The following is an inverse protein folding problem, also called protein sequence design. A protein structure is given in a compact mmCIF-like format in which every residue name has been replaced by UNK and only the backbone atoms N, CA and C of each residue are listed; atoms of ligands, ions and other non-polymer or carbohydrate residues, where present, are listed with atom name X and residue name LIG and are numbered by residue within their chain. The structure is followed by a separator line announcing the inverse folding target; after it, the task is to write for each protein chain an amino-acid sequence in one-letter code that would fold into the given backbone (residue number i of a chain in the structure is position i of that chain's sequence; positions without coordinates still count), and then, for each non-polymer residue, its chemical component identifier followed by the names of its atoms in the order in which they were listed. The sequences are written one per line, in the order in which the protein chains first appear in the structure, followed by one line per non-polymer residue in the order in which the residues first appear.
data_IF_102304669329
#
_entry.id   IF_102304669329
#
_cell.length_a   1.000
_cell.length_b   1.000
_cell.length_c   1.000
_cell.angle_alpha   90.00
_cell.angle_beta   90.00
_cell.angle_gamma   90.00
#
_symmetry.space_group_name_H-M   'P 1'
#
loop_
_entity.id
_entity.type
_entity.pdbx_description
1 polymer ?
#
# COMPACT_ATOMS: atom_id res chain seq x y z
N UNK A 1 -20.29 -9.55 -5.08
CA UNK A 1 -19.07 -9.95 -5.20
C UNK A 1 -18.20 -8.76 -5.01
N UNK A 2 -16.58 -9.54 -4.66
CA UNK A 2 -15.61 -8.72 -4.69
C UNK A 2 -14.54 -8.47 -5.38
N UNK A 3 -14.30 -7.30 -6.26
CA UNK A 3 -13.46 -7.33 -6.94
C UNK A 3 -12.12 -6.64 -6.68
N UNK A 4 -10.95 -7.25 -7.74
CA UNK A 4 -9.84 -7.02 -7.52
C UNK A 4 -8.82 -7.34 -8.90
N UNK A 5 -8.56 -5.95 -9.18
CA UNK A 5 -7.87 -5.88 -10.47
C UNK A 5 -6.88 -5.65 -10.49
N UNK A 6 -5.77 -7.05 -11.15
CA UNK A 6 -4.38 -7.14 -11.19
C UNK A 6 -4.12 -5.93 -12.43
N UNK A 7 -3.56 -4.70 -12.18
CA UNK A 7 -2.94 -3.66 -13.06
C UNK A 7 -2.25 -3.96 -13.82
N UNK A 8 -0.84 -4.54 -13.72
CA UNK A 8 0.23 -5.54 -14.46
C UNK A 8 -0.28 -6.18 -15.35
N UNK A 9 -1.65 -6.81 -15.31
CA UNK A 9 -2.35 -8.03 -16.53
C UNK A 9 -3.10 -7.39 -17.13
N UNK A 10 -3.98 -6.14 -16.69
CA UNK A 10 -5.28 -6.15 -16.95
C UNK A 10 -6.16 -6.71 -16.40
N UNK A 11 -6.04 -7.75 -15.66
CA UNK A 11 -7.55 -8.64 -15.17
C UNK A 11 -7.77 -8.41 -14.21
N UNK A 12 -9.37 -8.81 -14.24
CA UNK A 12 -10.33 -8.37 -13.12
C UNK A 12 -11.24 -10.17 -12.39
N UNK A 13 -10.05 -10.11 -11.04
CA UNK A 13 -10.60 -10.85 -10.58
C UNK A 13 -11.54 -11.13 -9.53
N UNK A 14 -12.72 -11.98 -8.83
CA UNK A 14 -13.92 -12.14 -8.78
C UNK A 14 -13.85 -12.78 -7.56
N UNK A 15 -14.03 -12.31 -5.90
CA UNK A 15 -13.80 -12.73 -5.11
C UNK A 15 -15.35 -13.11 -4.01
N UNK A 16 -15.46 -14.16 -3.03
CA UNK A 16 -16.51 -13.82 -2.38
C UNK A 16 -17.25 -12.29 -1.28
N UNK A 17 -17.80 -12.28 -1.58
CA UNK A 17 -18.36 -10.67 -0.93
C UNK A 17 -17.96 -10.84 0.71
N UNK A 18 -18.08 -11.76 1.20
CA UNK A 18 -17.64 -12.31 2.50
C UNK A 18 -16.42 -12.13 2.89
N UNK A 19 -15.27 -11.56 2.18
CA UNK A 19 -14.29 -10.98 2.29
C UNK A 19 -14.54 -9.73 2.47
N UNK A 20 -15.74 -8.92 2.01
CA UNK A 20 -15.85 -7.37 2.04
C UNK A 20 -15.79 -7.71 4.16
N UNK A 21 -16.21 -8.51 5.05
CA UNK A 21 -16.24 -8.25 6.44
C UNK A 21 -15.11 -8.83 6.92
N UNK A 22 -13.79 -9.13 6.33
CA UNK A 22 -12.78 -9.81 6.80
C UNK A 22 -11.52 -8.93 6.76
N UNK A 23 -10.03 -9.38 7.78
CA UNK A 23 -9.53 -8.52 7.32
C UNK A 23 -8.65 -8.70 6.10
N UNK A 24 -7.78 -7.52 5.60
CA UNK A 24 -6.98 -7.35 4.56
C UNK A 24 -6.17 -8.60 4.33
N UNK A 25 -5.47 -9.10 5.28
CA UNK A 25 -4.90 -10.30 5.09
C UNK A 25 -5.46 -11.88 5.00
N UNK A 26 -6.76 -11.43 5.19
CA UNK A 26 -7.13 -13.25 4.28
C UNK A 26 -7.84 -12.76 3.16
N UNK A 27 -7.97 -11.49 2.46
CA UNK A 27 -8.20 -11.46 1.00
C UNK A 27 -6.72 -11.33 0.78
N UNK A 28 -5.51 -11.23 0.74
CA UNK A 28 -4.23 -11.17 0.43
C UNK A 28 -4.42 -12.67 0.43
N UNK A 29 -4.52 -13.37 1.48
CA UNK A 29 -4.50 -14.40 1.58
C UNK A 29 -4.79 -15.46 0.61
N UNK A 30 -6.26 -15.29 0.22
CA UNK A 30 -7.21 -15.95 -0.92
C UNK A 30 -6.87 -15.34 -2.25
N UNK A 31 -6.15 -14.02 -2.60
CA UNK A 31 -5.72 -13.39 -3.97
C UNK A 31 -3.85 -14.73 -3.85
N UNK A 32 -3.45 -14.93 -3.06
CA UNK A 32 -2.37 -15.65 -3.14
C UNK A 32 -2.78 -16.68 -3.11
N UNK A 33 -3.22 -17.71 -3.22
CA UNK A 33 -3.76 -18.63 -3.66
C UNK A 33 -4.17 -18.80 -4.75
N UNK A 34 -5.12 -17.59 -5.72
CA UNK A 34 -5.29 -17.47 -6.76
C UNK A 34 -4.37 -17.08 -7.67
N UNK A 35 -3.29 -16.73 -7.64
CA UNK A 35 -2.59 -15.42 -8.83
C UNK A 35 -0.62 -15.92 -8.01
N UNK A 36 -0.77 -17.18 -7.23
CA UNK A 36 0.63 -17.21 -6.77
C UNK A 36 1.47 -15.90 -6.48
N UNK A 37 0.51 -15.18 -6.50
CA UNK A 37 1.67 -13.84 -5.77
C UNK A 37 1.86 -13.70 -4.33
N UNK A 38 3.09 -13.90 -3.24
CA UNK A 38 3.15 -13.84 -1.90
C UNK A 38 2.16 -12.73 -1.33
N UNK A 39 1.93 -13.31 -0.20
CA UNK A 39 0.82 -11.85 0.58
C UNK A 39 1.99 -10.49 0.65
N UNK A 40 3.08 -10.78 0.74
CA UNK A 40 4.31 -10.10 1.37
C UNK A 40 4.18 -8.60 0.13
N UNK A 41 4.15 -9.32 -1.59
CA UNK A 41 4.46 -9.01 -2.70
C UNK A 41 3.37 -8.37 -3.04
N UNK A 42 1.93 -8.28 -2.26
CA UNK A 42 0.88 -7.57 -2.79
C UNK A 42 0.81 -6.04 -2.03
N UNK A 43 0.66 -5.70 -2.84
CA UNK A 43 0.21 -3.91 -2.40
C UNK A 43 -1.09 -3.64 -3.01
N UNK A 44 -2.09 -3.22 -1.80
CA UNK A 44 -3.72 -3.45 -2.32
C UNK A 44 -3.64 -1.95 -2.79
N UNK A 45 -3.94 -1.53 -3.05
CA UNK A 45 -4.78 -0.01 -3.34
C UNK A 45 -6.46 0.33 -3.62
N UNK A 46 -6.41 1.21 -3.38
CA UNK A 46 -7.90 1.77 -3.59
C UNK A 46 -7.88 2.75 -4.54
N UNK A 47 -8.99 3.44 -4.79
CA UNK A 47 -8.96 4.25 -6.27
C UNK A 47 -8.86 5.64 -4.83
N UNK A 48 -7.86 6.46 -5.23
CA UNK A 48 -7.39 7.73 -4.19
C UNK A 48 -5.97 7.39 -4.13
N UNK A 49 -5.51 6.25 -3.76
CA UNK A 49 -3.96 5.66 -3.43
C UNK A 49 -4.11 5.40 -2.23
N UNK A 50 -4.98 5.14 -1.44
CA UNK A 50 -5.23 4.70 0.16
C UNK A 50 -4.46 3.23 -0.12
N UNK A 51 -3.62 2.94 1.32
CA UNK A 51 -3.13 1.48 1.07
C UNK A 51 -4.34 0.57 1.98
N UNK A 52 -4.69 -1.00 1.68
CA UNK A 52 -5.21 -1.26 2.21
C UNK A 52 -4.30 -2.04 3.34
N UNK A 53 -4.51 -1.93 4.38
CA UNK A 53 -3.95 -2.07 6.09
C UNK A 53 -4.06 -3.35 6.34
N UNK A 54 -2.83 -4.72 6.58
CA UNK A 54 -3.31 -5.94 7.01
C UNK A 54 -4.00 -5.51 7.74
N UNK A 55 -4.37 -4.69 9.26
CA UNK A 55 -4.94 -5.16 10.04
C UNK A 55 -6.49 -4.43 9.99
N UNK A 56 -6.92 -4.18 8.91
CA UNK A 56 -8.15 -2.89 8.48
C UNK A 56 -8.84 -4.53 8.39
N UNK A 57 -10.05 -3.89 7.99
CA UNK A 57 -11.52 -4.68 7.79
C UNK A 57 -10.94 -4.14 6.22
N UNK A 58 -11.60 -5.09 4.99
CA UNK A 58 -12.02 -5.03 3.84
C UNK A 58 -12.75 -3.72 3.12
N UNK A 59 -14.24 -3.76 3.95
CA UNK A 59 -15.43 -3.23 3.95
C UNK A 59 -14.83 -1.51 4.72
N UNK A 60 -14.06 -1.44 5.06
CA UNK A 60 -14.02 0.26 5.84
C UNK A 60 -13.29 0.73 4.79
N UNK A 61 -13.17 0.43 3.79
CA UNK A 61 -12.80 1.28 2.35
C UNK A 61 -13.79 1.49 1.47
N UNK A 62 -14.70 2.68 1.83
CA UNK A 62 -15.73 2.84 1.60
C UNK A 62 -15.15 3.06 -0.32
N UNK A 63 -16.66 2.07 -0.98
CA UNK A 63 -16.60 2.24 -2.19
C UNK A 63 -15.83 1.40 -3.11
N UNK A 64 -15.28 0.77 -2.63
CA UNK A 64 -13.70 0.05 -3.24
C UNK A 64 -14.71 -1.72 -3.06
N UNK A 65 -13.66 -2.30 -4.16
CA UNK A 65 -14.04 -4.00 -4.78
C UNK A 65 -15.04 -3.90 -5.18
N UNK A 66 -15.26 -2.89 -6.36
CA UNK A 66 -17.02 -2.90 -6.95
C UNK A 66 -16.57 -3.05 -8.06
N UNK A 67 -17.31 -3.39 -9.61
CA UNK A 67 -17.15 -3.79 -10.86
C UNK A 67 -16.79 -2.16 -11.06
N UNK A 68 -16.88 -1.44 -11.10
CA UNK A 68 -16.36 0.04 -11.28
C UNK A 68 -15.31 1.13 -10.67
N UNK A 69 -15.01 0.32 -9.38
CA UNK A 69 -13.95 0.71 -8.51
C UNK A 69 -13.20 -0.62 -7.76
N UNK A 70 -12.66 -1.60 -8.19
CA UNK A 70 -12.42 -2.55 -7.40
C UNK A 70 -11.20 -2.30 -7.04
N UNK A 71 -10.45 -2.87 -6.06
CA UNK A 71 -9.45 -3.14 -5.32
C UNK A 71 -8.41 -3.47 -6.21
N UNK A 72 -7.53 -1.99 -6.58
CA UNK A 72 -6.25 -2.74 -7.02
C UNK A 72 -4.80 -3.10 -6.55
N UNK A 73 -4.35 -4.70 -7.52
CA UNK A 73 -3.21 -5.06 -7.06
C UNK A 73 -2.22 -4.84 -7.70
N UNK A 74 -0.89 -4.53 -6.85
CA UNK A 74 0.36 -4.78 -7.21
C UNK A 74 0.78 -5.10 -6.97
N UNK A 75 2.23 -5.92 -7.35
CA UNK A 75 3.05 -6.95 -6.98
C UNK A 75 4.30 -6.24 -6.88
N UNK A 76 5.46 -6.40 -5.94
CA UNK A 76 6.68 -5.57 -5.67
C UNK A 76 7.61 -6.91 -6.10
N UNK A 77 7.41 -7.16 -7.23
CA UNK A 77 8.56 -8.40 -7.54
C UNK A 77 7.99 -8.21 -8.88
N UNK A 78 8.91 -7.24 -9.66
CA UNK A 78 8.69 -7.05 -11.05
C UNK A 78 9.71 -7.98 -11.75
N UNK A 79 8.83 -9.16 -11.38
CA UNK A 79 9.37 -10.04 -12.51
C UNK A 79 8.51 -9.79 -13.66
N UNK A 80 8.18 -8.34 -14.07
CA UNK A 80 7.54 -8.04 -15.52
C UNK A 80 7.28 -9.72 -16.06
N UNK A 81 6.37 -10.55 -16.10
CA UNK A 81 6.21 -11.66 -17.35
C UNK A 81 6.24 -10.77 -18.75
N UNK A 82 7.16 -11.50 -19.49
CA UNK A 82 7.15 -10.90 -20.54
C UNK A 82 6.10 -11.36 -21.29
N UNK A 83 4.90 -10.23 -21.11
CA UNK A 83 3.66 -10.27 -21.32
C UNK A 83 3.90 -9.63 -22.40
N UNK A 84 3.62 -10.02 -23.54
CA UNK A 84 3.59 -9.27 -25.18
C UNK A 84 2.23 -8.71 -24.78
N UNK A 85 2.00 -7.40 -25.15
CA UNK A 85 0.65 -6.28 -25.53
C UNK A 85 -0.44 -7.02 -25.23
N UNK A 86 -1.43 -6.99 -24.37
CA UNK A 86 -2.79 -7.33 -24.47
C UNK A 86 -2.73 -8.18 -25.59
N UNK A 87 -2.58 -10.04 -25.02
CA UNK A 87 -2.27 -11.00 -25.75
C UNK A 87 -3.88 -11.27 -26.56
N UNK A 88 -4.93 -10.35 -26.24
CA UNK A 88 -6.49 -10.50 -26.48
C UNK A 88 -6.67 -9.72 -27.52
N UNK A 89 -5.92 -9.38 -28.17
CA UNK A 89 -5.97 -8.87 -30.39
C UNK A 89 -5.42 -9.84 -31.16
N UNK A 90 -4.59 -10.97 -30.48
CA UNK A 90 -4.15 -11.95 -31.28
C UNK A 90 -5.21 -13.31 -31.14
N UNK A 91 -5.78 -13.50 -32.12
CA UNK A 91 -6.43 -14.35 -33.18
C UNK A 91 -7.98 -15.18 -32.56
N UNK A 92 -9.04 -13.72 -32.91
CA UNK A 92 -10.43 -13.81 -32.99
C UNK A 92 -11.05 -13.48 -34.54
N UNK A 93 -10.18 -13.33 -35.30
CA UNK A 93 -10.55 -13.42 -36.90
C UNK A 93 -10.20 -14.48 -37.20
N UNK A 94 -11.10 -15.89 -37.28
CA UNK A 94 -11.48 -17.11 -37.58
C UNK A 94 -10.75 -17.37 -38.40
N UNK A 95 -9.92 -18.01 -39.04
CA UNK A 95 -9.28 -18.84 -39.98
C UNK A 95 -10.71 -19.05 -40.71
N UNK A 96 -11.15 -20.18 -39.99
CA UNK A 96 -12.23 -20.11 -40.86
C UNK A 96 -13.15 -19.88 -41.68
N UNK A 97 -13.24 -18.36 -41.29
CA UNK A 97 -14.47 -17.36 -42.25
C UNK A 97 -14.16 -17.45 -43.04
N UNK A 98 -12.12 -16.77 -43.33
CA UNK A 98 -11.83 -16.77 -44.65
C UNK A 98 -11.86 -18.02 -45.86
N UNK A 99 -11.65 -18.96 -45.10
CA UNK A 99 -11.68 -20.29 -46.13
C UNK A 99 -13.39 -20.44 -46.72
N UNK A 100 -13.92 -20.50 -45.39
CA UNK A 100 -15.80 -20.07 -45.93
C UNK A 100 -16.59 -19.18 -47.16
N UNK A 101 -15.31 -18.11 -46.89
CA UNK A 101 -15.85 -17.01 -47.61
C UNK A 101 -15.23 -17.73 -49.14
N UNK A 102 -14.15 -17.97 -49.33
CA UNK A 102 -13.55 -18.80 -50.28
C UNK A 102 -14.41 -19.68 -51.11
N UNK A 103 -14.82 -20.73 -50.13
CA UNK A 103 -15.52 -22.15 -50.62
C UNK A 103 -17.16 -21.31 -50.98
N UNK A 104 -17.72 -20.62 -50.61
CA UNK A 104 -19.01 -19.72 -50.58
C UNK A 104 -18.78 -18.75 -52.10
N UNK A 105 -17.80 -18.43 -52.72
CA UNK A 105 -17.28 -17.43 -53.66
C UNK A 105 -17.63 -18.41 -54.93
N UNK A 106 -17.52 -19.93 -54.68
CA UNK A 106 -16.81 -20.78 -55.95
C UNK A 106 -18.38 -21.63 -56.24
N UNK A 107 -19.24 -21.17 -55.63
CA UNK A 107 -21.07 -22.10 -55.84
C UNK A 107 -21.37 -21.33 -56.97
N UNK A 108 -21.62 -22.07 -57.93
CA UNK A 108 -23.01 -21.78 -58.66
C UNK A 108 -24.22 -21.56 -58.35
N UNK A 109 -24.90 -20.98 -58.90
CA UNK A 109 -26.50 -19.95 -58.16
C UNK A 109 -27.28 -21.58 -57.81
N UNK A 110 -27.85 -21.92 -56.58
CA UNK A 110 -28.32 -22.70 -56.30
C UNK A 110 -29.36 -22.80 -55.19
N UNK A 111 -30.29 -22.92 -54.84
CA UNK A 111 -31.10 -22.97 -53.23
C UNK A 111 -29.93 -23.58 -51.82
N UNK A 112 -29.18 -24.17 -52.11
CA UNK A 112 -28.21 -24.68 -51.56
C UNK A 112 -26.87 -23.48 -51.25
N UNK A 113 -26.76 -22.66 -52.04
CA UNK A 113 -25.93 -21.88 -52.45
C UNK A 113 -26.56 -20.88 -51.15
N UNK A 114 -28.05 -20.26 -51.53
CA UNK A 114 -28.68 -19.27 -50.64
C UNK A 114 -28.44 -19.56 -49.43
N UNK A 115 -28.78 -20.52 -49.04
CA UNK A 115 -28.51 -21.20 -47.96
C UNK A 115 -27.51 -21.32 -46.79
N UNK A 116 -26.14 -21.64 -47.19
CA UNK A 116 -24.62 -21.37 -47.02
C UNK A 116 -24.38 -19.83 -47.00
N UNK A 117 -24.55 -18.88 -48.36
CA UNK A 117 -24.72 -17.91 -48.01
C UNK A 117 -25.00 -17.34 -46.67
N UNK A 118 -26.58 -17.54 -46.24
CA UNK A 118 -27.58 -16.92 -45.18
C UNK A 118 -26.73 -17.25 -44.10
N UNK A 119 -26.21 -18.92 -44.14
CA UNK A 119 -25.44 -18.85 -42.78
C UNK A 119 -23.96 -18.24 -42.85
N UNK A 120 -23.28 -18.15 -43.72
CA UNK A 120 -22.12 -17.71 -44.03
C UNK A 120 -22.47 -15.91 -43.00
N UNK A 121 -23.14 -15.47 -43.85
CA UNK A 121 -23.67 -13.97 -43.03
C UNK A 121 -23.92 -14.00 -41.70
N UNK A 122 -24.96 -14.79 -41.21
CA UNK A 122 -25.14 -14.53 -39.87
C UNK A 122 -23.64 -14.79 -38.53
N UNK A 123 -23.18 -15.69 -39.29
CA UNK A 123 -21.66 -16.09 -38.57
C UNK A 123 -21.16 -14.56 -38.64
N UNK A 124 -20.96 -13.84 -39.41
CA UNK A 124 -20.38 -13.02 -39.79
C UNK A 124 -20.88 -11.80 -38.78
N UNK A 125 -22.38 -11.37 -38.92
CA UNK A 125 -22.84 -10.62 -37.78
C UNK A 125 -22.17 -11.43 -36.46
N UNK A 126 -22.67 -12.74 -36.03
CA UNK A 126 -21.81 -12.76 -35.02
C UNK A 126 -20.68 -12.54 -34.13
N UNK A 127 -19.44 -13.07 -35.38
CA UNK A 127 -18.12 -12.61 -35.48
C UNK A 127 -18.01 -10.73 -35.00
N UNK A 128 -18.75 -10.46 -36.06
CA UNK A 128 -18.49 -8.75 -35.59
C UNK A 128 -19.34 -8.25 -34.29
N UNK A 129 -20.50 -8.87 -33.87
CA UNK A 129 -21.13 -8.35 -32.69
C UNK A 129 -20.16 -8.57 -31.34
N UNK A 130 -18.95 -9.92 -31.31
CA UNK A 130 -18.46 -10.36 -30.61
C UNK A 130 -17.14 -9.74 -30.63
N UNK A 131 -16.66 -9.50 -31.46
CA UNK A 131 -15.24 -8.15 -32.01
C UNK A 131 -15.72 -6.51 -31.23
N UNK A 132 -16.93 -6.21 -31.11
CA UNK A 132 -17.29 -4.84 -30.57
C UNK A 132 -17.59 -5.32 -29.24
N UNK A 133 -18.01 -6.61 -28.27
CA UNK A 133 -18.17 -6.74 -27.08
C UNK A 133 -16.50 -6.73 -26.61
N UNK A 134 -15.98 -7.06 -27.38
CA UNK A 134 -14.02 -7.47 -26.77
C UNK A 134 -13.27 -5.97 -26.84
N UNK A 135 -13.93 -5.41 -28.06
CA UNK A 135 -13.58 -3.41 -27.76
C UNK A 135 -13.53 -2.94 -26.65
N UNK A 136 -15.14 -3.03 -26.12
CA UNK A 136 -15.91 -2.72 -25.06
C UNK A 136 -15.13 -2.75 -24.08
N UNK A 137 -14.93 -4.68 -23.89
CA UNK A 137 -14.45 -5.00 -22.77
C UNK A 137 -12.91 -3.86 -22.65
N UNK A 138 -12.48 -4.33 -23.49
CA UNK A 138 -10.71 -3.89 -23.25
C UNK A 138 -10.46 -2.73 -23.09
N UNK A 139 -11.54 -1.08 -24.00
CA UNK A 139 -12.04 -0.16 -23.20
C UNK A 139 -11.95 0.40 -22.15
N UNK A 140 -13.10 -0.51 -21.40
CA UNK A 140 -12.70 -0.39 -20.00
C UNK A 140 -11.87 -1.73 -19.02
N UNK A 141 -11.19 -1.84 -19.75
CA UNK A 141 -10.13 -2.69 -18.55
C UNK A 141 -8.78 -1.43 -18.60
N UNK A 142 -8.83 -0.82 -19.79
CA UNK A 142 -7.72 0.06 -19.92
C UNK A 142 -8.27 1.16 -19.28
N UNK A 143 -9.16 1.80 -19.14
CA UNK A 143 -9.80 2.71 -18.10
C UNK A 143 -9.42 2.28 -16.35
N UNK A 144 -9.64 1.11 -16.18
CA UNK A 144 -9.35 0.22 -14.86
C UNK A 144 -8.20 0.65 -14.47
N UNK A 145 -6.96 0.33 -15.41
CA UNK A 145 -5.53 0.22 -15.82
C UNK A 145 -4.84 1.32 -15.41
N UNK A 146 -5.82 2.46 -16.28
CA UNK A 146 -5.54 3.91 -15.98
C UNK A 146 -5.85 4.42 -14.34
N UNK A 147 -7.07 4.13 -14.01
CA UNK A 147 -7.29 4.96 -12.75
C UNK A 147 -6.57 3.66 -11.43
N UNK A 148 -5.73 2.66 -11.65
CA UNK A 148 -4.86 1.99 -10.74
C UNK A 148 -3.64 2.11 -10.86
N UNK A 149 -3.14 3.30 -12.08
CA UNK A 149 -1.99 4.00 -12.02
C UNK A 149 -1.65 5.16 -11.69
N UNK A 150 -2.92 5.72 -11.13
CA UNK A 150 -3.49 7.03 -10.79
C UNK A 150 -3.57 6.79 -9.14
N UNK A 151 -3.64 5.70 -8.72
CA UNK A 151 -3.76 5.69 -7.26
C UNK A 151 -2.95 5.10 -6.82
N UNK A 152 -1.62 4.49 -7.67
CA UNK A 152 0.09 4.40 -7.29
C UNK A 152 0.65 6.02 -7.39
N UNK A 153 -0.09 6.76 -8.36
CA UNK A 153 1.28 7.66 -8.20
C UNK A 153 0.33 8.33 -7.38
N UNK A 154 -1.06 8.74 -6.77
CA UNK A 154 -1.20 9.43 -5.55
C UNK A 154 -0.63 9.11 -4.28
N UNK A 155 -0.35 7.46 -4.29
CA UNK A 155 0.27 7.02 -2.92
C UNK A 155 1.54 7.78 -3.16
N UNK A 156 2.27 7.66 -4.17
CA UNK A 156 3.94 7.74 -3.59
C UNK A 156 4.10 9.14 -3.94
N UNK A 157 3.04 10.35 -4.33
CA UNK A 157 2.84 11.64 -3.51
C UNK A 157 2.65 11.53 -2.09
N UNK A 158 1.58 10.85 -1.86
CA UNK A 158 1.31 10.73 -0.03
C UNK A 158 2.76 10.80 0.99
N UNK A 159 3.68 9.42 0.02
CA UNK A 159 4.68 9.20 0.62
C UNK A 159 5.73 10.12 0.70
N UNK A 160 6.00 10.70 -0.73
CA UNK A 160 7.15 11.80 -0.76
C UNK A 160 6.38 12.78 0.24
N UNK A 161 5.10 13.42 0.62
CA UNK A 161 4.83 14.42 1.07
C UNK A 161 5.28 14.24 2.86
N UNK A 162 4.77 12.96 3.49
CA UNK A 162 5.33 12.38 4.50
C UNK A 162 6.56 11.98 4.60
N UNK A 163 7.48 12.05 4.05
CA UNK A 163 8.80 11.66 3.84
C UNK A 163 9.68 12.97 3.84
N UNK A 164 9.23 14.27 3.16
CA UNK A 164 9.80 15.04 3.22
C UNK A 164 9.23 16.03 4.49
N UNK A 165 8.33 16.14 5.50
CA UNK A 165 7.81 16.18 6.43
C UNK A 165 8.60 15.44 7.48
N UNK A 166 9.02 14.37 7.62
CA UNK A 166 9.42 14.16 8.56
C UNK A 166 11.24 14.54 8.79
N UNK A 167 11.77 14.45 7.49
CA UNK A 167 12.90 14.94 6.78
C UNK A 167 12.96 16.43 7.53
N UNK A 168 11.94 17.45 6.95
CA UNK A 168 12.52 18.80 7.78
C UNK A 168 12.13 18.91 9.23
N UNK A 169 11.56 18.07 10.43
CA UNK A 169 11.47 17.79 11.07
C UNK A 169 12.37 16.87 12.04
N UNK A 170 13.52 16.56 11.49
CA UNK A 170 14.34 15.97 11.56
C UNK A 170 15.56 16.83 11.73
N UNK A 171 15.79 17.54 10.50
CA UNK A 171 16.71 18.83 10.44
C UNK A 171 16.72 19.72 11.43
N UNK A 172 15.23 20.20 12.08
CA UNK A 172 14.98 21.06 13.17
C UNK A 172 15.37 20.60 14.38
N UNK A 173 15.04 19.34 14.76
CA UNK A 173 15.44 18.60 15.93
C UNK A 173 17.58 18.26 15.93
N UNK A 174 17.52 18.28 14.79
CA UNK A 174 19.41 18.22 14.56
C UNK A 174 19.79 19.64 15.04
N UNK A 175 19.29 20.40 14.71
CA UNK A 175 19.86 21.93 14.26
C UNK A 175 19.84 22.43 15.72
N UNK A 176 18.71 22.11 16.29
CA UNK A 176 18.56 22.96 17.56
C UNK A 176 19.86 21.87 18.69
N UNK A 177 20.06 20.36 18.10
CA UNK A 177 20.62 19.90 19.11
C UNK A 177 22.15 20.32 18.67
N UNK A 178 22.59 20.57 17.56
CA UNK A 178 24.09 21.30 17.28
C UNK A 178 24.13 22.57 18.22
N UNK A 179 23.27 23.50 18.12
CA UNK A 179 23.35 25.10 18.29
C UNK A 179 23.53 24.57 20.37
N UNK A 180 22.64 23.35 21.06
CA UNK A 180 23.46 23.58 22.83
C UNK A 180 24.04 22.65 22.53
N UNK A 181 24.91 21.71 21.80
CA UNK A 181 26.00 21.13 21.89
C UNK A 181 26.87 21.17 23.04
N UNK A 182 27.45 22.33 22.65
CA UNK A 182 28.40 22.93 23.57
C UNK A 182 28.22 23.21 25.27
N UNK A 183 26.42 23.70 25.05
CA UNK A 183 26.65 23.67 26.15
C UNK A 183 25.70 22.51 27.18
N UNK A 184 25.35 21.19 26.27
CA UNK A 184 25.43 20.27 27.10
C UNK A 184 26.67 19.38 27.38
N UNK A 185 27.61 19.92 26.58
CA UNK A 185 29.01 19.28 27.31
C UNK A 185 29.65 20.17 28.18
N UNK A 186 29.93 21.37 28.31
CA UNK A 186 29.70 22.02 29.28
C UNK A 186 29.25 21.19 31.22
N UNK A 187 27.86 21.77 31.05
CA UNK A 187 27.19 21.04 31.95
C UNK A 187 27.73 19.72 32.40
N UNK A 188 27.88 18.55 31.30
CA UNK A 188 28.43 17.35 31.61
C UNK A 188 29.75 17.57 32.32
N UNK A 189 30.59 18.42 31.78
CA UNK A 189 32.01 18.76 32.21
C UNK A 189 32.09 19.32 34.27
N UNK A 190 30.95 20.79 34.03
CA UNK A 190 31.13 20.91 35.43
C UNK A 190 30.26 20.29 36.49
N UNK A 191 29.35 18.83 36.08
CA UNK A 191 29.02 18.28 36.97
C UNK A 191 29.69 17.49 38.40
N UNK A 192 31.30 17.00 38.12
CA UNK A 192 31.79 17.06 39.17
C UNK A 192 32.21 17.76 40.05
N UNK A 193 32.38 18.94 39.40
CA UNK A 193 32.59 19.98 40.66
C UNK A 193 31.13 20.21 41.14
N UNK A 194 30.14 20.41 40.38
CA UNK A 194 28.77 20.73 41.26
C UNK A 194 28.90 19.34 42.31
N UNK A 195 28.81 18.09 42.08
CA UNK A 195 28.60 16.88 43.43
C UNK A 195 30.21 17.14 44.19
N UNK A 196 30.51 18.10 43.94
CA UNK A 196 31.86 18.11 45.50
C UNK A 196 31.48 19.17 45.46
N UNK A 197 30.82 20.33 45.19
CA UNK A 197 29.82 21.50 45.97
C UNK A 197 29.16 21.09 47.32
N UNK A 198 28.11 20.22 46.48
CA UNK A 198 26.72 19.43 47.07
C UNK A 198 27.23 18.94 48.28
N UNK A 199 28.52 18.01 48.60
CA UNK A 199 29.32 17.04 49.02
C UNK A 199 29.67 18.14 50.40
N UNK A 200 29.71 19.15 50.03
CA UNK A 200 30.50 20.57 51.27
C UNK A 200 29.10 21.07 51.58
N UNK A 201 27.92 21.09 51.24
CA UNK A 201 27.22 22.31 51.99
C UNK A 201 26.54 21.57 52.80
N UNK A 202 26.32 22.41 54.38
CA UNK A 202 25.80 21.54 55.04
C UNK A 202 23.70 21.84 54.72
N UNK A 203 23.15 20.71 55.48
CA UNK A 203 22.03 20.79 55.40
C UNK A 203 21.62 21.55 56.46
N UNK A 204 20.24 22.94 55.67
CA UNK A 204 19.46 23.53 56.67
C UNK A 204 18.88 22.84 57.68
N UNK A 205 19.10 23.04 59.32
CA UNK A 205 18.12 22.27 60.42
C UNK A 205 17.02 22.11 60.02
N UNK A 206 16.36 22.92 59.13
CA UNK A 206 14.93 22.82 59.22
C UNK A 206 14.30 21.81 57.72
N UNK A 207 15.63 21.54 57.07
CA UNK A 207 15.17 20.54 55.93
C UNK A 207 15.44 18.85 56.87
N UNK A 208 15.95 19.01 57.72
CA UNK A 208 16.03 17.60 58.15
C UNK A 208 14.70 17.02 58.99
N UNK A 209 14.74 15.61 58.52
CA UNK A 209 13.74 15.09 59.36
C UNK A 209 13.59 15.15 60.82
N UNK A 210 12.44 15.81 61.04
CA UNK A 210 12.07 15.93 62.69
C UNK A 210 11.92 14.71 64.03
N UNK A 211 12.96 13.49 63.31
CA UNK A 211 13.21 12.59 64.17
C UNK A 211 14.75 12.40 64.78
N UNK A 212 15.59 13.27 63.60
CA UNK A 212 16.92 13.48 63.79
C UNK A 212 17.34 14.40 65.07
N UNK A 213 17.05 13.86 66.17
CA UNK A 213 17.21 14.91 67.47
C UNK A 213 18.73 15.24 67.33
N UNK A 214 19.19 16.27 67.75
CA UNK A 214 20.35 17.02 67.87
C UNK A 214 21.16 16.95 68.91
N UNK A 215 21.64 15.74 68.75
CA UNK A 215 22.99 14.86 69.84
C UNK A 215 24.15 15.17 68.91
N UNK A 216 24.84 16.21 69.62
CA UNK A 216 26.29 16.46 69.99
C UNK A 216 26.95 15.64 68.92
N UNK A 217 26.87 14.80 67.75
CA UNK A 217 28.10 14.52 66.83
C UNK A 217 28.44 15.06 65.41
N UNK A 218 29.01 16.19 65.57
CA UNK A 218 29.79 16.55 64.19
C UNK A 218 30.70 15.66 63.62
N UNK A 219 30.20 14.31 63.20
CA UNK A 219 31.11 13.71 62.68
C UNK A 219 30.25 13.23 61.48
N UNK A 220 29.11 12.88 61.74
CA UNK A 220 27.96 12.62 59.90
C UNK A 220 27.42 14.28 59.39
N UNK A 221 28.24 14.91 58.55
CA UNK A 221 27.46 15.83 58.10
C UNK A 221 26.67 15.70 57.14
N UNK A 222 25.55 15.75 57.10
CA UNK A 222 24.54 16.12 56.45
C UNK A 222 24.79 16.94 55.59
N UNK A 223 24.60 16.59 54.54
CA UNK A 223 25.11 17.52 53.24
C UNK A 223 23.69 17.31 52.17
N UNK A 224 23.90 18.65 51.22
CA UNK A 224 22.94 18.68 50.35
C UNK A 224 23.23 17.38 49.53
N UNK A 225 24.32 16.72 49.14
CA UNK A 225 24.32 15.80 48.33
C UNK A 225 24.21 14.45 49.06
N UNK A 226 23.89 14.15 50.40
CA UNK A 226 23.44 13.48 51.02
C UNK A 226 21.83 12.96 51.18
N UNK A 227 21.45 14.45 51.61
CA UNK A 227 20.11 14.44 51.18
C UNK A 227 19.28 14.48 50.01
N UNK A 228 19.78 14.71 48.81
CA UNK A 228 19.12 14.45 47.45
C UNK A 228 19.51 12.65 46.91
N UNK A 229 20.57 12.22 47.29
CA UNK A 229 21.00 10.71 47.49
C UNK A 229 20.19 9.52 48.24
N UNK A 230 19.28 10.00 49.49
CA UNK A 230 18.61 9.08 50.57
C UNK A 230 17.45 9.45 50.09
N UNK A 231 16.57 10.37 49.65
CA UNK A 231 15.38 10.10 48.60
C UNK A 231 15.47 8.73 47.15
#
# INVERSE_FOLDING_TARGET
MLYVFIVSSGTMMKFDMNLAVKKVMELKTEIAKSVNISVEDQVLLCSGGEELKSDNIVGNYYGAGTDTNPIFLFSKNLSEPDLPFPMHLKKSIDLSIEDDVRGCANMTPSTGAATVRSTLAQRFAEAALNGRRQCDELVHEQHLQQQGWAAVIANLEDAKDSLLKRKSRFEDHFQKYLAKRSSYQEIIKSFPEDIELLARVPLLPKLMPHNECVTENLDTKHTLLSWFCSE
#
